data_IF_035778884360
#
_entry.id   IF_035778884360
#
_cell.length_a   1.000
_cell.length_b   1.000
_cell.length_c   1.000
_cell.angle_alpha   90.00
_cell.angle_beta   90.00
_cell.angle_gamma   90.00
#
_symmetry.space_group_name_H-M   'P 1'
#
loop_
_entity.id
_entity.type
_entity.pdbx_description
1 polymer ?
#
# COMPACT_ATOMS: atom_id res chain seq x y z
N UNK A 1 -25.42 14.52 25.29
CA UNK A 1 -24.54 14.13 24.45
C UNK A 1 -24.15 15.18 23.21
N UNK A 2 -22.89 15.06 23.40
CA UNK A 2 -22.09 15.49 22.21
C UNK A 2 -21.35 14.76 20.92
N UNK A 3 -21.93 14.69 20.03
CA UNK A 3 -20.82 13.94 18.68
C UNK A 3 -19.49 14.77 18.30
N UNK A 4 -19.01 14.29 18.67
CA UNK A 4 -17.61 14.61 17.78
C UNK A 4 -17.70 14.58 16.32
N UNK A 5 -17.43 15.68 15.66
CA UNK A 5 -16.78 15.16 13.96
C UNK A 5 -16.01 14.87 14.04
N UNK A 6 -16.22 13.39 12.71
CA UNK A 6 -14.76 12.83 11.98
C UNK A 6 -13.68 13.70 11.44
N UNK A 7 -12.44 13.39 11.73
CA UNK A 7 -11.29 14.41 11.25
C UNK A 7 -10.64 14.93 10.00
N UNK A 8 -11.85 14.55 8.97
CA UNK A 8 -11.63 14.94 7.37
C UNK A 8 -12.29 16.26 6.70
N UNK A 9 -12.79 17.01 7.61
CA UNK A 9 -13.70 17.80 7.39
C UNK A 9 -12.70 19.53 7.48
N UNK A 10 -11.44 19.81 8.13
CA UNK A 10 -10.95 20.64 8.38
C UNK A 10 -10.26 21.00 7.23
N UNK A 11 -11.14 22.44 6.67
CA UNK A 11 -10.03 23.32 5.72
C UNK A 11 -9.82 23.01 3.93
N UNK A 12 -9.91 23.73 3.19
CA UNK A 12 -9.93 24.02 1.77
C UNK A 12 -8.35 24.33 1.61
N UNK A 13 -7.45 23.82 1.77
CA UNK A 13 -6.21 23.90 1.96
C UNK A 13 -5.70 23.08 0.79
N UNK A 14 -5.64 24.14 -0.57
CA UNK A 14 -4.50 23.34 -1.29
C UNK A 14 -3.03 23.32 -1.26
N UNK A 15 -3.08 22.68 0.31
CA UNK A 15 -1.53 22.43 -0.10
C UNK A 15 -0.99 21.73 -0.80
N UNK A 16 0.53 21.61 -1.47
CA UNK A 16 1.38 20.72 -1.89
C UNK A 16 1.66 19.59 -0.82
N UNK A 17 1.46 18.38 -1.48
CA UNK A 17 1.74 17.28 -0.67
C UNK A 17 2.67 16.38 -1.40
N UNK A 18 3.51 16.13 -0.60
CA UNK A 18 4.62 15.16 -0.78
C UNK A 18 4.65 13.37 -0.04
N UNK A 19 4.22 12.30 -0.66
CA UNK A 19 3.85 11.36 -0.11
C UNK A 19 4.95 10.55 -0.66
N UNK A 20 5.32 9.84 0.74
CA UNK A 20 6.58 9.13 0.98
C UNK A 20 5.78 7.69 0.46
N UNK A 21 6.14 7.15 -0.36
CA UNK A 21 6.13 5.39 -0.57
C UNK A 21 7.12 4.28 -0.32
N UNK A 22 7.09 2.96 1.00
CA UNK A 22 7.99 1.83 0.89
C UNK A 22 7.95 0.65 -0.28
N UNK A 23 6.71 0.87 -1.04
CA UNK A 23 6.64 -0.01 -2.21
C UNK A 23 5.11 0.33 -2.82
N UNK A 24 5.63 0.06 -4.80
CA UNK A 24 4.45 -0.05 -5.76
C UNK A 24 3.06 1.03 -5.82
N UNK A 25 2.71 1.41 -7.25
CA UNK A 25 1.80 2.62 -7.38
C UNK A 25 0.68 1.68 -6.92
N UNK A 26 -0.39 2.29 -6.99
CA UNK A 26 -1.89 2.37 -6.44
C UNK A 26 -2.59 2.07 -7.76
N UNK A 27 -2.59 0.63 -8.05
CA UNK A 27 -2.79 0.61 -9.60
C UNK A 27 -4.88 0.39 -9.37
N UNK A 28 -5.28 0.87 -10.08
CA UNK A 28 -6.79 1.51 -10.10
C UNK A 28 -7.48 0.23 -10.19
N UNK A 29 -8.65 0.32 -9.93
CA UNK A 29 -9.75 0.05 -10.05
C UNK A 29 -9.96 -0.90 -11.58
N UNK A 30 -10.40 -2.36 -11.90
CA UNK A 30 -10.78 -2.92 -12.76
C UNK A 30 -12.16 -2.13 -12.83
N UNK A 31 -12.98 -2.27 -14.00
CA UNK A 31 -14.56 -0.84 -14.28
C UNK A 31 -15.56 -1.41 -14.17
N UNK A 32 -15.06 -3.03 -14.25
CA UNK A 32 -15.81 -4.02 -14.02
C UNK A 32 -16.06 -5.22 -12.78
N UNK A 33 -16.68 -5.75 -11.87
CA UNK A 33 -17.17 -7.12 -11.37
C UNK A 33 -16.15 -7.91 -12.19
N UNK A 34 -14.93 -8.35 -12.40
CA UNK A 34 -14.82 -9.70 -12.71
C UNK A 34 -14.96 -10.80 -12.27
N UNK A 35 -15.84 -11.65 -12.89
CA UNK A 35 -15.68 -13.09 -12.05
C UNK A 35 -14.07 -13.72 -11.84
N UNK A 36 -14.26 -13.98 -10.65
CA UNK A 36 -12.65 -14.93 -9.74
C UNK A 36 -12.18 -15.61 -11.04
N UNK A 37 -10.88 -14.95 -11.69
CA UNK A 37 -10.15 -15.76 -12.68
C UNK A 37 -9.04 -17.07 -12.08
N UNK A 38 -9.23 -18.15 -12.46
CA UNK A 38 -7.82 -18.81 -12.23
C UNK A 38 -8.32 -20.05 -11.16
N UNK A 39 -7.68 -21.20 -10.80
CA UNK A 39 -7.59 -22.04 -10.24
C UNK A 39 -6.49 -22.62 -9.29
N UNK A 40 -6.59 -22.65 -8.17
CA UNK A 40 -5.58 -23.02 -6.86
C UNK A 40 -5.99 -24.00 -6.05
N UNK A 41 -6.61 -25.12 -6.31
CA UNK A 41 -6.95 -26.07 -5.66
C UNK A 41 -6.52 -27.18 -6.36
N UNK A 42 -6.58 -27.33 -7.22
CA UNK A 42 -6.32 -28.27 -8.12
C UNK A 42 -5.06 -28.38 -9.05
N UNK A 43 -3.69 -28.86 -8.70
CA UNK A 43 -3.49 -29.93 -7.47
C UNK A 43 -3.33 -28.44 -6.32
N UNK A 44 -3.77 -28.91 -5.02
CA UNK A 44 -3.11 -28.00 -3.86
C UNK A 44 -2.20 -27.81 -3.68
N UNK A 45 -1.42 -26.44 -3.73
CA UNK A 45 0.08 -26.30 -3.67
C UNK A 45 0.43 -26.81 -2.32
N UNK A 46 1.63 -27.73 -2.63
CA UNK A 46 2.42 -27.80 -1.45
C UNK A 46 3.46 -26.87 -0.88
N UNK A 47 3.56 -25.65 -1.80
CA UNK A 47 4.73 -24.56 -0.92
C UNK A 47 4.11 -23.05 -1.56
N UNK A 48 4.78 -22.30 -0.95
CA UNK A 48 4.48 -20.74 -1.23
C UNK A 48 4.96 -20.60 -2.74
N UNK A 49 5.84 -20.52 -2.92
CA UNK A 49 6.47 -20.58 -4.59
C UNK A 49 5.60 -21.12 -5.21
N UNK A 50 5.58 -22.42 -5.16
CA UNK A 50 4.38 -23.37 -6.15
C UNK A 50 3.50 -21.99 -6.18
N UNK A 51 2.05 -21.92 -5.08
CA UNK A 51 1.16 -20.75 -5.48
C UNK A 51 1.97 -19.69 -6.00
N UNK A 52 2.77 -18.93 -5.95
CA UNK A 52 3.56 -17.43 -6.19
C UNK A 52 3.49 -18.22 -7.59
N UNK A 53 4.01 -19.01 -8.15
CA UNK A 53 4.30 -19.06 -9.92
C UNK A 53 2.95 -19.46 -10.47
N UNK A 54 2.16 -20.57 -9.75
CA UNK A 54 0.73 -20.18 -10.39
C UNK A 54 -0.38 -18.90 -10.59
N UNK A 55 0.01 -18.25 -9.42
CA UNK A 55 -0.90 -17.05 -9.22
C UNK A 55 0.18 -16.26 -10.33
N UNK A 56 1.09 -16.25 -10.74
CA UNK A 56 2.01 -15.05 -11.67
C UNK A 56 1.40 -15.57 -13.53
N UNK A 57 1.29 -17.12 -13.56
CA UNK A 57 1.20 -17.76 -14.71
C UNK A 57 -0.56 -17.21 -14.88
N UNK A 58 -1.23 -17.15 -13.74
CA UNK A 58 -2.62 -17.08 -14.05
C UNK A 58 -2.86 -15.53 -13.98
N UNK A 59 -1.90 -14.47 -14.06
CA UNK A 59 -2.00 -13.23 -14.08
C UNK A 59 -1.55 -12.45 -15.43
N UNK A 60 -0.54 -13.44 -15.90
CA UNK A 60 -0.32 -13.24 -17.25
C UNK A 60 -1.35 -13.55 -18.52
N UNK A 61 -2.00 -15.01 -18.05
CA UNK A 61 -3.11 -15.53 -18.74
C UNK A 61 -4.39 -14.72 -18.60
N UNK A 62 -4.51 -13.99 -17.50
CA UNK A 62 -5.75 -12.81 -17.65
C UNK A 62 -5.52 -11.72 -18.30
N UNK A 63 -4.37 -11.01 -18.28
CA UNK A 63 -4.18 -10.14 -19.07
C UNK A 63 -4.12 -10.37 -20.34
N UNK A 64 -3.46 -11.27 -21.34
CA UNK A 64 -3.80 -11.90 -22.70
C UNK A 64 -5.60 -11.94 -22.86
N UNK A 65 -6.14 -12.39 -21.77
CA UNK A 65 -7.45 -12.30 -21.99
C UNK A 65 -8.39 -11.24 -21.65
N UNK A 66 -7.91 -10.11 -21.43
CA UNK A 66 -8.00 -8.59 -21.12
C UNK A 66 -8.82 -8.56 -19.45
N UNK A 67 -8.42 -9.19 -18.68
CA UNK A 67 -8.88 -9.92 -17.40
C UNK A 67 -8.03 -9.00 -16.50
N UNK A 68 -8.42 -8.29 -15.42
CA UNK A 68 -7.73 -7.64 -14.30
C UNK A 68 -7.37 -8.79 -13.40
N UNK A 69 -5.78 -8.53 -13.01
CA UNK A 69 -4.87 -9.08 -12.22
C UNK A 69 -5.98 -9.37 -10.36
N UNK A 70 -6.94 -8.67 -10.45
CA UNK A 70 -7.82 -8.25 -9.66
C UNK A 70 -8.91 -9.44 -9.21
N UNK A 71 -9.31 -9.76 -10.47
CA UNK A 71 -9.88 -11.44 -10.66
C UNK A 71 -9.07 -12.30 -10.11
N UNK A 72 -7.70 -12.49 -10.39
CA UNK A 72 -6.63 -13.72 -10.11
C UNK A 72 -6.92 -13.60 -8.36
N UNK A 73 -6.78 -12.02 -7.83
CA UNK A 73 -6.71 -12.02 -6.35
C UNK A 73 -7.75 -12.88 -5.92
N UNK A 74 -8.79 -12.18 -6.78
CA UNK A 74 -10.43 -12.37 -5.66
C UNK A 74 -10.31 -14.17 -6.30
N UNK A 75 -9.95 -15.27 -6.74
CA UNK A 75 -10.15 -16.21 -6.47
C UNK A 75 -9.10 -16.92 -5.61
N UNK A 76 -7.81 -16.73 -5.62
CA UNK A 76 -6.94 -16.78 -4.70
C UNK A 76 -7.56 -16.42 -3.15
N UNK A 77 -8.21 -15.37 -2.89
CA UNK A 77 -8.66 -15.35 -1.69
C UNK A 77 -9.71 -16.17 -1.98
N UNK A 78 -10.94 -16.41 -2.45
CA UNK A 78 -12.29 -17.08 -2.54
C UNK A 78 -11.75 -18.86 -2.18
N UNK A 79 -10.54 -18.69 -2.81
CA UNK A 79 -10.26 -20.38 -3.05
C UNK A 79 -9.37 -20.71 -1.74
N UNK A 80 -8.50 -19.76 -0.76
CA UNK A 80 -7.66 -19.78 0.29
C UNK A 80 -8.38 -20.61 1.72
N UNK A 81 -9.17 -21.22 1.79
CA UNK A 81 -9.68 -21.95 2.73
C UNK A 81 -9.76 -23.24 2.37
N UNK A 82 -9.53 -23.66 0.80
CA UNK A 82 -9.05 -25.23 0.66
C UNK A 82 -7.79 -25.37 0.56
N UNK A 83 -6.69 -24.58 0.16
CA UNK A 83 -5.39 -24.84 0.18
C UNK A 83 -4.24 -23.89 1.59
N UNK A 84 -4.87 -23.37 2.10
CA UNK A 84 -4.61 -22.78 3.57
C UNK A 84 -4.28 -24.17 4.19
N UNK A 85 -5.09 -25.01 4.68
CA UNK A 85 -5.12 -26.09 5.52
C UNK A 85 -3.67 -27.13 5.19
N UNK A 86 -3.59 -27.38 3.92
CA UNK A 86 -2.51 -27.75 3.65
C UNK A 86 -1.51 -27.59 3.64
N UNK A 87 -0.89 -26.42 3.89
CA UNK A 87 0.21 -26.02 3.96
C UNK A 87 0.98 -25.98 5.22
N UNK A 88 2.13 -25.76 5.61
CA UNK A 88 3.08 -26.10 6.13
C UNK A 88 2.68 -24.78 7.31
N UNK A 89 3.71 -24.52 8.52
CA UNK A 89 3.30 -23.20 9.38
C UNK A 89 4.42 -22.26 8.37
N UNK A 90 5.78 -22.96 8.15
CA UNK A 90 6.95 -22.39 7.26
C UNK A 90 6.22 -21.83 5.99
N UNK A 91 5.33 -22.73 5.15
CA UNK A 91 5.07 -21.96 4.26
C UNK A 91 3.96 -20.94 4.12
N UNK A 92 2.82 -21.05 5.30
CA UNK A 92 2.02 -19.99 5.61
C UNK A 92 2.62 -18.48 5.96
N UNK A 93 4.20 -18.84 6.32
CA UNK A 93 4.93 -17.55 6.69
C UNK A 93 5.38 -17.11 5.79
N UNK A 94 5.80 -17.77 4.72
CA UNK A 94 6.25 -17.42 3.56
C UNK A 94 5.84 -16.85 2.72
N UNK A 95 4.22 -16.80 2.55
CA UNK A 95 2.73 -16.61 1.89
C UNK A 95 2.95 -14.98 2.53
N UNK A 96 2.48 -15.31 3.94
CA UNK A 96 2.64 -13.82 4.33
C UNK A 96 3.38 -12.86 4.12
N UNK A 97 4.63 -13.20 4.25
CA UNK A 97 6.17 -12.55 4.04
C UNK A 97 5.68 -11.70 2.67
N UNK A 98 5.58 -12.23 1.65
CA UNK A 98 5.46 -11.77 -0.34
C UNK A 98 4.19 -11.49 -0.16
N UNK A 99 3.17 -12.05 0.10
CA UNK A 99 2.25 -11.52 -0.60
C UNK A 99 1.08 -10.80 0.12
N UNK A 100 1.70 -10.75 1.43
CA UNK A 100 0.77 -9.35 2.17
C UNK A 100 0.54 -8.06 1.45
N UNK A 101 1.57 -7.46 0.87
CA UNK A 101 1.53 -6.08 0.20
C UNK A 101 0.57 -5.94 -0.98
N UNK A 102 0.67 -7.24 -1.74
CA UNK A 102 -0.41 -7.55 -3.08
C UNK A 102 -1.92 -7.88 -2.12
N UNK A 103 -1.88 -8.62 -1.26
CA UNK A 103 -3.30 -8.44 -0.36
C UNK A 103 -4.14 -7.28 0.05
N UNK A 104 -3.08 -6.81 0.59
CA UNK A 104 -3.24 -5.45 1.20
C UNK A 104 -3.51 -4.09 0.22
N UNK A 105 -2.80 -4.41 -1.30
CA UNK A 105 -3.40 -3.58 -2.04
C UNK A 105 -4.97 -3.81 -2.53
N UNK A 106 -5.44 -5.06 -2.63
CA UNK A 106 -6.42 -5.76 -3.00
C UNK A 106 -7.62 -5.44 -1.85
N UNK A 107 -7.03 -5.74 -0.73
CA UNK A 107 -8.08 -5.40 0.31
C UNK A 107 -8.48 -4.09 0.75
N UNK A 108 -7.90 -3.13 0.53
CA UNK A 108 -7.82 -2.13 0.95
C UNK A 108 -8.02 -1.08 -0.54
N UNK A 109 -8.91 -1.63 -1.29
CA UNK A 109 -9.05 -0.94 -2.56
C UNK A 109 -9.97 0.63 -2.71
N UNK A 110 -9.11 1.83 -2.74
CA UNK A 110 -9.35 2.92 -2.75
C UNK A 110 -10.29 2.93 -3.87
N UNK A 111 -11.65 3.69 -3.58
CA UNK A 111 -12.43 4.04 -4.05
C UNK A 111 -12.45 4.67 -5.08
N UNK A 112 -12.64 4.32 -6.37
CA UNK A 112 -12.09 4.95 -8.00
C UNK A 112 -12.83 6.57 -7.40
N UNK A 113 -13.60 7.22 -6.72
CA UNK A 113 -13.64 8.85 -6.51
C UNK A 113 -12.36 9.00 -6.18
N UNK A 114 -11.45 8.85 -5.68
CA UNK A 114 -10.61 8.57 -4.42
C UNK A 114 -9.13 8.49 -5.69
N UNK A 115 -9.14 7.77 -5.98
CA UNK A 115 -8.11 7.20 -7.63
C UNK A 115 -7.64 8.39 -8.00
N UNK A 116 -9.92 9.09 -8.83
CA UNK A 116 -9.63 10.44 -9.40
C UNK A 116 -9.01 11.70 -8.86
N UNK A 117 -9.46 11.95 -7.83
CA UNK A 117 -8.58 13.14 -7.05
C UNK A 117 -7.05 13.19 -6.83
N UNK A 118 -7.02 11.40 -6.83
CA UNK A 118 -5.39 11.32 -6.54
C UNK A 118 -4.21 11.65 -7.75
N UNK A 119 -5.21 11.29 -8.91
CA UNK A 119 -4.76 11.83 -10.25
C UNK A 119 -4.57 12.90 -10.68
N UNK A 120 -6.08 14.07 -10.26
CA UNK A 120 -5.79 14.82 -10.78
C UNK A 120 -5.04 15.88 -10.19
N UNK A 121 -4.46 15.25 -8.81
CA UNK A 121 -3.84 16.45 -7.92
C UNK A 121 -2.50 15.87 -8.49
N UNK A 122 -1.98 14.87 -9.13
CA UNK A 122 -0.93 14.52 -9.29
C UNK A 122 -0.48 15.29 -10.73
N UNK A 123 -1.29 15.00 -11.62
CA UNK A 123 -1.46 15.63 -12.95
C UNK A 123 -1.14 17.20 -12.79
N UNK A 124 -2.13 18.01 -11.76
CA UNK A 124 -1.84 19.44 -11.42
C UNK A 124 -0.88 19.74 -10.82
N UNK A 125 0.30 18.67 -10.60
CA UNK A 125 1.78 19.07 -9.34
C UNK A 125 1.61 19.85 -7.95
N UNK A 126 0.38 19.46 -7.26
CA UNK A 126 -0.27 19.40 -5.92
C UNK A 126 0.04 18.31 -5.34
N UNK A 127 0.45 17.16 -5.64
CA UNK A 127 0.64 16.10 -5.16
C UNK A 127 1.98 15.12 -6.01
N UNK A 128 2.87 15.04 -4.95
CA UNK A 128 4.19 14.38 -5.55
C UNK A 128 4.48 13.12 -5.20
N UNK A 129 4.83 12.23 -5.47
CA UNK A 129 5.15 10.33 -4.87
C UNK A 129 6.98 10.52 -4.68
N UNK A 130 7.26 10.23 -3.62
CA UNK A 130 8.40 10.19 -3.65
C UNK A 130 9.11 8.35 -3.32
N UNK A 131 9.45 7.74 -3.78
CA UNK A 131 9.77 6.32 -3.67
C UNK A 131 11.31 6.83 -2.50
N UNK A 132 11.46 6.36 -1.04
CA UNK A 132 11.92 6.67 0.27
C UNK A 132 11.77 6.42 1.49
N UNK A 133 12.49 6.47 2.20
CA UNK A 133 12.11 6.98 3.56
C UNK A 133 12.83 8.12 4.67
N UNK A 134 11.89 8.14 5.41
CA UNK A 134 12.11 9.57 6.23
C UNK A 134 13.61 8.79 7.11
N UNK A 135 14.57 9.67 7.21
CA UNK A 135 16.00 9.44 7.59
C UNK A 135 16.03 10.50 8.96
N UNK A 136 15.81 11.48 9.01
CA UNK A 136 15.41 12.61 9.70
C UNK A 136 14.17 13.62 9.22
N UNK A 137 14.10 13.77 10.87
CA UNK A 137 13.28 14.90 11.68
C UNK A 137 13.56 15.95 12.41
N UNK A 138 13.50 17.12 11.68
CA UNK A 138 13.94 18.63 12.87
C UNK A 138 13.16 19.43 12.98
N UNK A 139 12.68 20.02 13.86
CA UNK A 139 11.63 21.26 14.24
C UNK A 139 12.37 22.21 14.35
N UNK A 140 12.34 23.11 13.64
CA UNK A 140 12.81 24.59 13.27
C UNK A 140 11.88 26.01 13.22
N UNK A 141 12.42 26.95 13.66
CA UNK A 141 11.07 27.83 13.57
C UNK A 141 10.56 28.39 11.98
N UNK A 142 9.64 27.98 11.43
CA UNK A 142 9.15 27.84 10.32
C UNK A 142 8.47 26.48 9.68
N UNK A 143 8.67 25.46 10.44
CA UNK A 143 7.89 24.11 9.73
C UNK A 143 9.15 23.11 10.62
N UNK A 144 8.86 21.96 9.94
CA UNK A 144 9.23 21.03 10.42
C UNK A 144 10.50 20.56 9.10
N UNK A 145 11.85 20.43 9.37
CA UNK A 145 12.94 20.04 8.37
C UNK A 145 12.46 18.19 8.44
N UNK A 146 12.50 17.89 6.69
CA UNK A 146 12.29 16.60 6.47
C UNK A 146 13.58 16.59 5.06
N UNK A 147 14.19 14.90 6.25
CA UNK A 147 15.75 14.55 5.38
C UNK A 147 14.90 13.12 4.79
N UNK A 148 14.78 13.13 3.70
CA UNK A 148 13.96 11.80 3.04
C UNK A 148 15.28 11.07 2.33
N UNK A 149 15.96 9.89 2.56
CA UNK A 149 16.55 9.06 1.59
C UNK A 149 15.62 8.18 0.41
N UNK A 150 16.51 8.44 -0.59
CA UNK A 150 15.66 8.00 -1.63
C UNK A 150 15.82 7.17 -2.30
N UNK A 151 14.33 5.88 -2.69
CA UNK A 151 14.85 4.73 -2.73
C UNK A 151 16.16 3.76 -3.90
N UNK A 152 16.57 3.11 -3.54
CA UNK A 152 17.53 2.36 -4.55
C UNK A 152 18.52 3.40 -5.27
N UNK A 153 18.58 4.83 -4.25
CA UNK A 153 19.95 5.34 -4.37
C UNK A 153 20.45 6.16 -2.84
N UNK A 154 21.72 6.68 -2.53
CA UNK A 154 21.93 7.26 -2.00
C UNK A 154 21.62 8.56 -1.24
N UNK A 155 20.83 9.50 -2.44
CA UNK A 155 20.62 10.73 -2.45
C UNK A 155 19.50 11.08 -1.25
N UNK A 156 19.89 11.60 -0.93
CA UNK A 156 18.99 12.39 0.33
C UNK A 156 18.23 13.95 0.05
N UNK A 157 17.03 14.51 0.23
CA UNK A 157 16.48 15.34 0.03
C UNK A 157 15.35 15.89 1.17
N UNK A 158 16.37 16.92 1.44
CA UNK A 158 16.30 18.01 2.37
C UNK A 158 14.39 18.65 2.12
N UNK A 159 13.51 18.50 2.72
CA UNK A 159 12.49 19.66 2.60
C UNK A 159 11.66 20.37 3.95
N UNK A 160 11.53 21.56 3.95
CA UNK A 160 10.56 22.32 5.03
C UNK A 160 9.58 22.21 4.62
N UNK A 161 8.57 21.45 5.60
CA UNK A 161 7.07 21.46 5.17
C UNK A 161 6.47 21.77 6.51
N UNK A 162 5.02 21.91 6.43
CA UNK A 162 4.35 22.52 7.80
C UNK A 162 3.70 21.55 8.33
N UNK A 163 3.35 20.59 7.92
CA UNK A 163 2.26 19.39 8.73
C UNK A 163 2.69 18.29 7.91
N UNK A 164 2.94 16.97 8.70
CA UNK A 164 3.31 15.62 8.58
C UNK A 164 1.99 14.54 9.07
N UNK A 165 1.87 13.62 7.80
CA UNK A 165 0.70 12.74 8.25
C UNK A 165 0.93 11.20 8.21
N UNK A 166 1.26 10.72 9.24
CA UNK A 166 1.11 9.46 9.50
C UNK A 166 0.13 8.33 8.78
N UNK A 167 0.41 7.81 8.11
CA UNK A 167 -0.62 6.91 7.13
C UNK A 167 -0.38 5.50 7.68
N UNK A 168 0.67 5.33 8.19
CA UNK A 168 1.23 3.90 8.59
C UNK A 168 0.33 2.54 9.37
N UNK A 169 -1.10 2.93 9.48
CA UNK A 169 -1.64 1.45 10.04
C UNK A 169 -2.29 1.44 11.07
N UNK A 170 -2.89 0.65 11.87
CA UNK A 170 -3.84 0.74 13.10
C UNK A 170 -1.56 0.49 14.51
N UNK A 171 -0.71 -0.21 13.77
CA UNK A 171 -0.04 -0.16 14.69
C UNK A 171 1.57 1.01 14.64
N UNK A 172 0.58 2.06 14.38
CA UNK A 172 1.64 3.44 14.36
C UNK A 172 2.66 3.27 15.64
N UNK A 173 2.00 2.43 17.05
CA UNK A 173 2.91 3.15 18.41
C UNK A 173 3.93 2.44 18.49
N UNK A 174 3.82 0.90 17.55
CA UNK A 174 5.08 0.67 17.16
C UNK A 174 6.29 1.12 16.53
N UNK A 175 5.81 1.97 15.41
CA UNK A 175 6.13 2.63 14.51
C UNK A 175 6.64 4.23 15.23
N UNK A 176 6.17 4.23 16.05
CA UNK A 176 6.94 6.50 16.82
C UNK A 176 7.53 5.29 17.77
N UNK A 177 7.63 4.21 18.47
CA UNK A 177 9.25 3.83 19.21
C UNK A 177 10.29 3.14 18.25
N UNK A 178 9.92 2.36 17.40
CA UNK A 178 11.20 2.30 16.31
C UNK A 178 12.20 3.33 15.63
N UNK A 179 11.52 4.23 15.26
CA UNK A 179 11.71 5.42 14.92
C UNK A 179 12.13 6.43 15.94
N UNK A 180 13.74 6.64 16.37
CA UNK A 180 14.15 7.61 17.17
C UNK A 180 14.03 9.04 16.99
N UNK A 181 13.70 9.55 15.56
CA UNK A 181 13.07 10.58 15.19
C UNK A 181 11.06 10.89 15.10
N UNK A 182 10.83 9.90 15.21
CA UNK A 182 9.33 10.64 15.92
C UNK A 182 9.69 10.73 17.08
N UNK A 183 10.28 10.05 18.12
CA UNK A 183 9.96 10.27 20.41
C UNK A 183 10.34 11.52 19.79
N UNK A 184 10.64 12.67 19.24
CA UNK A 184 10.73 13.72 19.58
C UNK A 184 9.46 14.69 19.32
N UNK A 185 8.48 13.70 19.27
CA UNK A 185 7.07 14.14 19.14
C UNK A 185 6.20 14.05 20.06
N UNK A 186 6.35 13.75 21.89
CA UNK A 186 6.04 13.73 22.58
C UNK A 186 6.57 14.86 23.40
#
# INVERSE_FOLDING_TARGET
>A
MSERPSPLQISRHYARAVAIRRANVLKGHATLPAAPYGNFTEPLPRTANELLIRVRRTVDDAAENGISWHAVVDAVRAQAKFFWPSLTLTERSRIIRHLRPYWDVHRFRVAPQMESIIRRRVDAGALQFVAGAIEKLSFRRGGVEVVLRLSRSDRRLARIINAIVFATGPDHRNILASQRFLAELE
#
